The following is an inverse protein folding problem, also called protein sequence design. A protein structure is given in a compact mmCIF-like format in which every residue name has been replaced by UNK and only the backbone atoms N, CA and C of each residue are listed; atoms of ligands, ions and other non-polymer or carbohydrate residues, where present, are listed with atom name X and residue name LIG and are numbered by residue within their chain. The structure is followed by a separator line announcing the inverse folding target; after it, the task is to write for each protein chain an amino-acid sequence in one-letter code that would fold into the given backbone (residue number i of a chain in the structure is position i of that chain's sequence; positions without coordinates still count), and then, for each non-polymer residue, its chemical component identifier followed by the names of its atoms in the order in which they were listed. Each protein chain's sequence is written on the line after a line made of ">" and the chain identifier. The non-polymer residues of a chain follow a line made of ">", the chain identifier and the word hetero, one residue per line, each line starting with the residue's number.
data_IF_644037975923
#
_entry.id   IF_644037975923
#
_cell.length_a   1.000
_cell.length_b   1.000
_cell.length_c   1.000
_cell.angle_alpha   90.00
_cell.angle_beta   90.00
_cell.angle_gamma   90.00
#
_symmetry.space_group_name_H-M   'P 1'
#
loop_
_entity.id
_entity.type
_entity.pdbx_description
1 polymer ?
#
# COMPACT_ATOMS: atom_id res chain seq x y z
N UNK A 1 9.42 0.31 3.36
CA UNK A 1 8.71 -0.06 4.83
C UNK A 1 7.73 -0.78 4.33
N UNK A 2 7.33 -2.08 4.40
CA UNK A 2 5.50 -2.43 3.96
C UNK A 2 5.01 -3.11 5.41
N UNK A 3 3.51 -2.26 6.20
CA UNK A 3 2.92 -2.82 6.81
C UNK A 3 1.81 -3.79 6.26
N UNK A 4 1.72 -5.12 6.94
CA UNK A 4 1.05 -6.15 6.19
C UNK A 4 -0.55 -5.55 7.11
N UNK A 5 -1.40 -6.63 6.74
CA UNK A 5 -2.50 -6.70 7.68
C UNK A 5 -2.62 -7.61 8.91
N UNK A 6 -3.06 -7.89 9.81
CA UNK A 6 -2.98 -9.16 11.07
C UNK A 6 -4.50 -8.59 11.55
N UNK A 7 -4.73 -9.46 12.26
CA UNK A 7 -5.54 -9.86 13.81
C UNK A 7 -5.33 -8.93 14.87
N UNK A 8 -4.33 -8.42 14.95
CA UNK A 8 -3.92 -8.03 15.83
C UNK A 8 -3.52 -6.29 15.78
N UNK A 9 -3.44 -5.93 14.42
CA UNK A 9 -3.13 -4.65 13.76
C UNK A 9 -4.05 -3.48 15.00
N UNK A 10 -5.42 -3.50 15.08
CA UNK A 10 -5.90 -2.66 15.72
C UNK A 10 -5.28 -2.29 17.35
N UNK A 11 -4.85 -3.46 17.89
CA UNK A 11 -4.14 -3.26 19.07
C UNK A 11 -2.78 -2.95 19.16
N UNK A 12 -2.21 -3.52 18.31
CA UNK A 12 -0.76 -2.44 17.60
C UNK A 12 -0.57 -1.04 17.84
N UNK A 13 -2.11 -0.99 16.74
CA UNK A 13 -2.13 0.50 16.35
C UNK A 13 -2.36 1.75 17.38
N UNK A 14 -2.68 0.95 19.07
CA UNK A 14 -2.68 1.52 20.22
C UNK A 14 -1.59 1.17 20.98
N UNK A 15 -0.50 0.41 20.72
CA UNK A 15 0.82 0.42 21.64
C UNK A 15 1.66 1.07 21.10
N UNK A 16 1.75 2.56 21.95
CA UNK A 16 2.33 3.69 21.41
C UNK A 16 4.05 3.62 22.22
N UNK A 17 4.12 2.13 22.77
CA UNK A 17 5.56 1.70 23.05
C UNK A 17 6.29 0.89 21.78
N UNK A 18 5.51 0.50 21.33
CA UNK A 18 5.97 -0.68 20.02
C UNK A 18 5.91 0.30 18.98
N UNK A 19 5.07 1.31 18.46
CA UNK A 19 5.28 2.39 17.82
C UNK A 19 6.00 3.20 17.76
N UNK A 20 6.67 3.89 18.94
CA UNK A 20 8.25 4.57 19.14
C UNK A 20 9.53 3.91 18.71
N UNK A 21 9.57 2.50 18.81
CA UNK A 21 10.31 1.69 18.45
C UNK A 21 10.49 2.07 16.82
N UNK A 22 9.61 2.03 15.95
CA UNK A 22 9.49 2.41 14.21
C UNK A 22 9.55 3.56 13.77
N UNK A 23 11.28 3.63 13.38
CA UNK A 23 11.43 4.88 12.63
C UNK A 23 11.49 4.81 11.18
N UNK A 24 10.98 5.38 10.39
CA UNK A 24 10.53 5.30 9.11
C UNK A 24 10.76 7.17 8.54
N UNK A 25 11.36 7.01 7.24
CA UNK A 25 12.14 8.11 6.64
C UNK A 25 11.14 8.52 5.41
N UNK A 26 9.78 9.10 5.09
CA UNK A 26 9.22 8.92 3.69
C UNK A 26 10.02 9.55 2.41
N UNK A 27 11.01 10.44 3.00
CA UNK A 27 12.18 11.39 2.35
C UNK A 27 13.09 10.51 1.25
N UNK A 28 13.87 9.01 1.90
CA UNK A 28 14.15 8.12 1.51
C UNK A 28 14.04 6.24 1.59
N UNK A 29 12.59 6.84 1.23
CA UNK A 29 11.99 4.78 1.92
C UNK A 29 10.29 5.30 1.49
N UNK A 30 10.02 3.95 0.26
CA UNK A 30 9.32 3.31 -0.09
C UNK A 30 8.45 3.41 1.01
N UNK A 31 7.35 3.59 1.68
CA UNK A 31 6.62 3.10 2.47
C UNK A 31 4.97 2.59 2.39
N UNK A 32 4.79 1.56 2.77
CA UNK A 32 2.92 1.41 2.06
C UNK A 32 2.48 0.54 3.41
N UNK A 33 1.06 0.31 2.96
CA UNK A 33 0.61 -0.71 3.77
C UNK A 33 -1.12 -1.71 2.91
N UNK A 34 -0.95 -2.68 2.93
CA UNK A 34 -1.83 -3.40 2.98
C UNK A 34 -2.90 -3.87 3.80
N UNK A 35 -4.37 -3.58 3.69
CA UNK A 35 -5.54 -3.74 4.81
C UNK A 35 -5.29 -2.99 5.81
N UNK A 36 -5.23 -3.26 6.59
CA UNK A 36 -5.67 -3.22 8.13
C UNK A 36 -4.46 -2.46 8.70
N UNK A 37 -2.98 -2.44 7.91
CA UNK A 37 -1.86 -1.88 7.66
C UNK A 37 -2.06 -0.43 7.80
N UNK A 38 -2.98 -0.27 7.11
CA UNK A 38 -3.14 1.42 6.83
C UNK A 38 -3.06 2.20 7.98
N UNK A 39 -4.30 1.36 9.53
CA UNK A 39 -4.18 2.17 10.46
C UNK A 39 -2.47 2.57 11.67
N UNK A 40 -1.91 1.85 10.88
CA UNK A 40 -0.30 2.20 11.56
C UNK A 40 0.42 3.45 10.85
N UNK A 41 0.39 3.05 9.06
CA UNK A 41 0.49 4.52 9.06
C UNK A 41 -0.25 6.08 9.30
N UNK A 42 -1.45 5.90 9.67
CA UNK A 42 -2.04 7.14 10.38
C UNK A 42 -1.59 7.35 11.69
N UNK A 43 -1.30 5.94 12.77
CA UNK A 43 -0.72 6.27 13.99
C UNK A 43 0.66 6.76 14.07
N UNK A 44 1.59 6.48 13.01
CA UNK A 44 2.74 7.16 13.16
C UNK A 44 3.29 8.21 12.50
N UNK A 45 1.37 8.72 12.24
CA UNK A 45 1.88 10.62 11.16
C UNK A 45 2.03 10.45 10.23
N UNK A 46 2.02 9.30 9.27
CA UNK A 46 2.74 9.66 7.86
C UNK A 46 1.48 9.81 6.72
N UNK A 47 0.33 10.26 7.48
CA UNK A 47 -0.90 10.12 6.05
C UNK A 47 -1.78 11.55 6.45
N UNK A 48 -1.26 12.37 6.88
CA UNK A 48 -1.57 13.51 7.05
C UNK A 48 -1.98 14.52 5.84
N UNK A 49 -3.44 14.09 5.51
CA UNK A 49 -3.86 15.14 4.12
C UNK A 49 -3.37 14.02 3.18
N UNK A 50 -2.96 12.58 3.09
CA UNK A 50 -2.71 12.20 2.26
C UNK A 50 -4.62 10.77 2.48
N UNK A 51 -5.48 10.63 1.29
CA UNK A 51 -6.07 9.54 1.71
C UNK A 51 -5.64 8.17 1.48
N UNK A 52 -6.10 6.95 2.02
CA UNK A 52 -6.10 6.14 1.97
C UNK A 52 -7.08 4.70 1.38
N UNK A 53 -6.46 3.95 0.95
CA UNK A 53 -7.20 2.53 0.66
C UNK A 53 -6.82 1.39 2.21
N UNK A 54 -7.85 0.68 1.99
CA UNK A 54 -7.59 -0.30 3.03
C UNK A 54 -9.13 -1.55 2.63
N UNK A 55 -8.99 -2.46 3.43
CA UNK A 55 -10.24 -3.08 3.38
C UNK A 55 -11.29 -2.85 4.11
N UNK A 56 -12.52 -3.59 3.46
CA UNK A 56 -13.63 -3.24 4.17
C UNK A 56 -14.05 -3.40 5.81
N UNK A 57 -13.72 -4.37 6.77
CA UNK A 57 -13.58 -4.78 7.76
C UNK A 57 -12.25 -3.56 8.39
N UNK A 58 -11.93 -3.25 7.93
CA UNK A 58 -10.61 -1.56 8.89
C UNK A 58 -11.05 -0.41 8.49
N UNK A 59 -11.72 -0.38 7.33
CA UNK A 59 -12.70 1.13 6.69
C UNK A 59 -12.97 1.97 8.13
N UNK A 60 -14.02 1.08 8.43
CA UNK A 60 -14.91 2.13 9.93
C UNK A 60 -13.69 2.71 10.78
N UNK A 61 -12.96 1.61 11.59
CA UNK A 61 -12.00 2.46 12.14
C UNK A 61 -10.76 3.62 11.76
N UNK A 62 -10.60 3.60 10.08
CA UNK A 62 -9.90 4.43 10.05
C UNK A 62 -10.67 5.63 10.04
N UNK A 63 -11.81 6.01 9.53
CA UNK A 63 -12.39 7.19 9.61
C UNK A 63 -12.88 7.41 10.78
N UNK A 64 -13.34 6.54 11.94
CA UNK A 64 -13.07 6.89 13.08
C UNK A 64 -11.79 7.93 13.62
N UNK A 65 -10.65 7.61 13.02
CA UNK A 65 -9.36 8.58 13.04
C UNK A 65 -9.64 9.94 12.40
N UNK A 66 -10.35 10.39 11.95
CA UNK A 66 -10.82 11.46 10.78
C UNK A 66 -9.92 11.14 9.32
N UNK A 67 -9.18 9.77 9.01
CA UNK A 67 -8.67 9.79 8.27
C UNK A 67 -9.73 9.55 6.67
N UNK A 68 -9.31 10.45 5.55
CA UNK A 68 -10.16 10.19 4.60
C UNK A 68 -9.29 8.75 3.39
N UNK A 69 -10.76 7.74 3.56
CA UNK A 69 -10.79 6.42 2.91
C UNK A 69 -11.46 6.19 1.69
N UNK A 70 -10.52 5.90 0.41
CA UNK A 70 -11.20 6.33 -1.11
C UNK A 70 -11.69 4.81 -1.42
N UNK A 71 -12.78 4.62 -1.94
CA UNK A 71 -13.39 3.30 -2.84
C UNK A 71 -12.71 3.48 -3.58
N UNK A 72 -11.35 2.60 -3.47
CA UNK A 72 -10.40 1.86 -4.78
C UNK A 72 -9.52 0.89 -3.80
N UNK A 73 -8.87 0.12 -5.08
CA UNK A 73 -8.10 -1.07 -4.52
C UNK A 73 -6.56 -0.89 -4.03
N UNK A 74 -6.00 0.85 -4.58
CA UNK A 74 -4.87 1.04 -3.86
C UNK A 74 -4.80 2.62 -4.86
N UNK A 75 -3.73 3.54 -3.64
CA UNK A 75 -3.27 5.08 -4.02
C UNK A 75 -1.95 5.17 -3.44
N UNK A 76 -1.70 5.75 -3.93
CA UNK A 76 -0.01 6.37 -3.51
C UNK A 76 -0.41 7.82 -3.70
N UNK A 77 0.95 8.44 -2.89
CA UNK A 77 0.96 10.11 -3.07
C UNK A 77 3.04 9.93 -2.45
N UNK A 78 3.78 10.37 -3.39
CA UNK A 78 5.12 10.51 -3.41
C UNK A 78 5.65 8.95 -2.77
N UNK A 79 6.46 8.41 -1.91
CA UNK A 79 6.87 7.60 -1.32
C UNK A 79 6.10 6.99 0.19
N UNK A 80 4.28 7.37 -0.83
CA UNK A 80 3.59 6.76 0.62
C UNK A 80 2.81 6.14 -0.34
N UNK A 81 2.15 4.54 -0.30
CA UNK A 81 1.41 4.03 -0.60
C UNK A 81 0.25 3.15 0.22
N UNK A 82 -1.14 2.94 0.06
CA UNK A 82 -1.55 2.33 0.38
C UNK A 82 -2.68 1.38 -0.20
N UNK A 83 -2.84 0.43 -0.42
CA UNK A 83 -3.72 -0.97 -0.84
C UNK A 83 -4.75 -1.62 -0.05
N UNK A 84 -5.96 -1.52 -0.56
CA UNK A 84 -7.28 -2.28 0.21
C UNK A 84 -7.40 -3.53 -0.67
N UNK A 85 -7.94 -4.44 0.41
CA UNK A 85 -8.26 -5.86 0.05
C UNK A 85 -7.00 -6.87 -0.82
N UNK A 86 -7.32 -8.54 -0.03
CA UNK A 86 -5.80 -8.69 -0.22
C UNK A 86 -5.52 -9.40 -1.66
N UNK A 87 -6.28 -9.10 -2.85
CA UNK A 87 -5.58 -9.32 -3.88
C UNK A 87 -4.80 -8.11 -4.40
N UNK A 88 -5.01 -6.73 -3.85
CA UNK A 88 -4.57 -5.43 -4.00
C UNK A 88 -3.03 -5.18 -4.01
N UNK A 89 -2.28 -6.59 -2.96
CA UNK A 89 -1.10 -6.77 -2.33
C UNK A 89 -0.44 -6.38 -3.86
N UNK A 90 -0.86 -7.44 -5.19
CA UNK A 90 -0.34 -7.15 -6.22
C UNK A 90 0.48 -5.68 -6.56
N UNK A 91 -0.93 -4.61 -6.04
CA UNK A 91 -0.44 -3.45 -6.90
C UNK A 91 0.43 -2.96 -5.83
N UNK A 92 0.37 -3.29 -4.62
CA UNK A 92 1.13 -2.57 -3.44
C UNK A 92 2.64 -2.88 -4.59
N UNK A 93 2.71 -4.34 -5.01
CA UNK A 93 4.11 -4.55 -5.23
C UNK A 93 4.43 -4.03 -6.31
N UNK A 94 3.74 -4.21 -7.21
CA UNK A 94 4.06 -3.30 -8.68
C UNK A 94 4.88 -1.52 -8.15
N UNK A 95 4.10 -1.12 -7.79
CA UNK A 95 4.25 0.32 -7.36
C UNK A 95 6.02 0.43 -6.52
N UNK A 96 6.10 -0.88 -5.70
CA UNK A 96 7.51 -0.69 -5.11
C UNK A 96 8.53 -1.34 -6.53
N UNK A 97 8.11 -2.17 -7.33
CA UNK A 97 8.94 -2.92 -7.99
C UNK A 97 9.55 -1.58 -9.17
N UNK A 98 8.67 -1.14 -9.21
CA UNK A 98 8.76 0.10 -10.45
C UNK A 98 9.40 1.00 -9.82
N UNK A 99 9.63 1.53 -8.76
CA UNK A 99 9.89 2.60 -7.86
C UNK A 99 11.61 2.19 -8.30
N UNK A 100 11.88 1.12 -7.66
CA UNK A 100 13.26 0.78 -7.40
C UNK A 100 13.92 -0.27 -8.19
N UNK A 101 13.13 -0.71 -9.11
CA UNK A 101 13.95 -1.61 -10.40
C UNK A 101 13.35 -1.33 -11.47
N UNK A 102 12.27 -0.17 -12.13
CA UNK A 102 12.03 -0.59 -12.94
C UNK A 102 11.02 -1.17 -13.53
N UNK A 103 10.34 -1.33 -14.73
CA UNK A 103 8.91 -1.62 -15.47
C UNK A 103 9.57 -2.91 -15.88
N UNK A 104 10.53 -3.41 -16.52
CA UNK A 104 10.52 -5.14 -16.97
C UNK A 104 10.89 -5.92 -15.67
N UNK A 105 11.76 -5.39 -14.35
CA UNK A 105 11.31 -5.97 -13.32
C UNK A 105 10.07 -5.96 -12.76
N UNK A 106 9.04 -5.38 -12.90
CA UNK A 106 8.00 -5.24 -12.43
C UNK A 106 7.05 -6.41 -13.49
N UNK A 107 6.67 -6.32 -14.28
CA UNK A 107 6.33 -7.31 -15.81
C UNK A 107 6.86 -8.71 -15.31
N UNK A 108 8.38 -9.17 -15.28
CA UNK A 108 8.62 -10.09 -14.94
C UNK A 108 8.03 -10.82 -13.73
N UNK A 109 8.14 -10.06 -12.69
CA UNK A 109 7.56 -10.55 -11.08
C UNK A 109 6.38 -10.83 -11.60
N UNK A 110 5.83 -9.93 -11.96
CA UNK A 110 4.05 -10.73 -12.00
C UNK A 110 3.35 -11.26 -13.15
N UNK A 111 4.55 -11.42 -14.34
CA UNK A 111 4.45 -13.08 -14.96
C UNK A 111 4.38 -14.01 -14.51
N UNK A 112 5.08 -13.59 -13.48
CA UNK A 112 5.63 -15.27 -12.63
C UNK A 112 4.56 -15.63 -11.75
N UNK A 113 3.57 -14.65 -11.04
CA UNK A 113 2.32 -14.86 -9.95
C UNK A 113 0.93 -15.30 -10.53
N UNK A 114 1.17 -14.17 -11.79
CA UNK A 114 -0.25 -14.33 -12.71
C UNK A 114 -0.96 -15.42 -13.10
N UNK A 115 -2.17 -15.53 -13.47
CA UNK A 115 -2.79 -16.78 -13.59
C UNK A 115 -2.78 -16.99 -14.72
N UNK A 116 -2.22 -18.43 -15.28
CA UNK A 116 -1.92 -19.39 -16.30
C UNK A 116 -2.82 -18.41 -17.61
N UNK A 117 -2.21 -18.11 -18.70
CA UNK A 117 -2.85 -17.83 -19.64
C UNK A 117 -3.66 -16.53 -19.33
N UNK A 118 -3.46 -15.78 -18.31
CA UNK A 118 -3.92 -14.39 -18.39
C UNK A 118 -2.56 -12.98 -17.83
N UNK A 119 -1.53 -13.28 -17.97
CA UNK A 119 -0.32 -12.44 -17.67
C UNK A 119 -0.52 -11.37 -18.21
N UNK A 120 -0.74 -10.98 -19.76
CA UNK A 120 -0.49 -9.50 -20.68
C UNK A 120 -1.63 -9.00 -19.63
N UNK A 121 -3.19 -9.26 -19.37
CA UNK A 121 -4.42 -8.89 -18.62
C UNK A 121 -3.80 -8.26 -17.34
N UNK A 122 -3.02 -9.24 -16.65
CA UNK A 122 -2.92 -9.27 -15.45
C UNK A 122 -1.61 -8.21 -15.19
N UNK A 123 -0.84 -7.95 -15.94
CA UNK A 123 0.25 -7.24 -16.22
C UNK A 123 0.01 -5.77 -16.38
N UNK A 124 -0.88 -5.55 -17.49
CA UNK A 124 -1.45 -4.40 -18.28
C UNK A 124 -2.19 -4.31 -17.10
N UNK A 125 -3.30 -4.76 -16.19
CA UNK A 125 -4.23 -3.84 -15.37
C UNK A 125 -3.54 -3.65 -13.98
N UNK A 126 -2.57 -4.27 -13.61
CA UNK A 126 -1.53 -4.23 -12.44
C UNK A 126 -0.90 -2.58 -13.11
N UNK A 127 0.13 -2.31 -13.95
CA UNK A 127 0.60 -1.10 -14.44
C UNK A 127 -0.59 0.35 -14.54
N UNK A 128 -1.92 -0.09 -14.91
CA UNK A 128 -2.70 0.69 -15.33
C UNK A 128 -2.72 1.51 -14.04
N UNK A 129 -3.41 0.42 -13.10
CA UNK A 129 -3.91 1.02 -11.32
C UNK A 129 -2.55 2.00 -10.99
N UNK A 130 -1.36 1.20 -11.31
CA UNK A 130 -0.08 2.49 -10.47
C UNK A 130 0.04 3.31 -11.25
N UNK A 131 -0.22 3.71 -12.63
CA UNK A 131 0.53 4.59 -13.25
C UNK A 131 0.53 5.91 -13.06
N UNK A 132 -0.86 6.15 -11.95
CA UNK A 132 -0.58 7.87 -11.37
C UNK A 132 0.00 7.83 -10.37
N UNK A 133 0.51 6.67 -9.71
CA UNK A 133 1.38 6.66 -8.56
C UNK A 133 3.17 6.93 -8.52
N UNK A 134 3.44 6.44 -10.18
CA UNK A 134 4.97 6.54 -10.26
C UNK A 134 5.51 7.69 -11.16
N UNK A 135 6.37 8.19 -10.44
CA UNK A 135 7.33 9.48 -11.28
C UNK A 135 7.31 8.74 -12.35
N UNK A 136 7.09 10.12 -13.18
CA UNK A 136 7.22 9.59 -15.04
C UNK A 136 9.02 9.92 -14.98
N UNK A 137 9.45 8.29 -15.83
CA UNK A 137 10.80 8.79 -15.72
C UNK A 137 11.21 9.60 -17.09
#
# INVERSE_FOLDING_TARGET
>A
MLFGSGRLTRQIARDEQLLSRIKVAPERQLIGSQCSGALLLKKLGLVEGIPLCTDATTRPFLLETGAAVLDQSFYASGNIASAGGCLSAVYLATWVILNLAGRAAAEDALGYVAPVGEEEKFIENALKVVANAVAVS
#
